data_IF_434972313592
#
_entry.id   IF_434972313592
#
_cell.length_a   1.000
_cell.length_b   1.000
_cell.length_c   1.000
_cell.angle_alpha   90.00
_cell.angle_beta   90.00
_cell.angle_gamma   90.00
#
_symmetry.space_group_name_H-M   'P 1'
#
loop_
_entity.id
_entity.type
_entity.pdbx_description
1 polymer ?
#
# COMPACT_ATOMS: atom_id res chain seq x y z
N UNK A 1 17.91 -44.44 16.85
CA UNK A 1 17.24 -43.49 16.22
C UNK A 1 17.10 -41.89 16.95
N UNK A 2 17.57 -41.59 16.41
CA UNK A 2 16.75 -39.75 17.15
C UNK A 2 15.72 -39.40 16.83
N UNK A 3 14.81 -38.63 17.96
CA UNK A 3 13.39 -38.50 17.51
C UNK A 3 13.44 -36.88 17.40
N UNK A 4 12.81 -36.96 16.65
CA UNK A 4 12.81 -34.87 16.41
C UNK A 4 11.37 -34.79 16.43
N UNK A 5 10.84 -33.58 17.24
CA UNK A 5 9.60 -32.96 17.15
C UNK A 5 9.19 -32.08 16.12
N UNK A 6 8.13 -32.20 15.24
CA UNK A 6 7.70 -30.68 14.46
C UNK A 6 6.45 -30.66 15.18
N UNK A 7 6.34 -29.01 15.91
CA UNK A 7 5.51 -28.63 15.74
C UNK A 7 5.11 -26.80 15.76
N UNK A 8 3.48 -27.11 14.83
CA UNK A 8 3.16 -26.48 14.64
C UNK A 8 1.45 -25.55 15.47
N UNK A 9 1.68 -23.92 15.83
CA UNK A 9 0.82 -23.38 16.32
C UNK A 9 0.69 -22.04 15.61
N UNK A 10 -0.50 -21.90 15.45
CA UNK A 10 -0.69 -20.57 14.71
C UNK A 10 0.00 -19.20 15.54
N UNK A 11 0.24 -19.51 16.96
CA UNK A 11 1.08 -17.90 17.59
C UNK A 11 2.61 -18.20 17.49
N UNK A 12 3.02 -19.09 17.52
CA UNK A 12 4.19 -19.62 17.39
C UNK A 12 5.25 -19.87 15.93
N UNK A 13 4.43 -20.35 15.66
CA UNK A 13 4.73 -21.00 13.83
C UNK A 13 5.24 -22.27 14.45
N UNK A 14 6.28 -22.78 12.94
CA UNK A 14 6.64 -24.25 12.67
C UNK A 14 8.16 -24.51 13.33
N UNK A 15 7.87 -24.71 14.29
CA UNK A 15 9.24 -25.93 14.96
C UNK A 15 9.69 -26.98 14.59
N UNK A 16 11.08 -27.23 15.14
CA UNK A 16 11.55 -28.58 14.89
C UNK A 16 12.80 -28.48 16.17
N UNK A 17 12.16 -29.40 17.17
CA UNK A 17 12.83 -29.72 18.28
C UNK A 17 13.59 -30.94 18.34
N UNK A 18 14.50 -30.78 19.29
CA UNK A 18 15.16 -32.61 19.37
C UNK A 18 16.32 -32.62 18.93
N UNK A 19 16.65 -31.69 17.61
CA UNK A 19 18.38 -31.51 17.36
C UNK A 19 19.03 -30.21 17.52
N UNK A 20 20.28 -30.39 17.22
CA UNK A 20 21.27 -29.50 17.96
C UNK A 20 21.75 -28.94 16.12
N UNK A 21 22.16 -27.40 16.31
CA UNK A 21 22.53 -26.85 15.26
C UNK A 21 23.94 -27.63 14.49
N UNK A 22 24.68 -28.28 14.80
CA UNK A 22 25.72 -29.49 14.72
C UNK A 22 25.37 -30.19 14.02
N UNK A 23 24.40 -31.13 13.99
CA UNK A 23 23.37 -32.17 13.65
C UNK A 23 23.26 -32.43 12.23
N UNK A 24 24.16 -33.85 11.55
CA UNK A 24 23.52 -34.34 10.55
C UNK A 24 21.97 -33.39 9.68
N UNK A 25 21.23 -33.07 10.23
CA UNK A 25 19.51 -32.34 10.24
C UNK A 25 19.95 -31.31 9.35
N UNK A 26 21.16 -30.11 9.94
CA UNK A 26 21.27 -28.91 9.54
C UNK A 26 21.49 -28.88 7.82
N UNK A 27 21.91 -30.02 7.04
CA UNK A 27 21.96 -30.10 5.34
C UNK A 27 20.65 -29.68 5.27
N UNK A 28 19.66 -30.28 4.96
CA UNK A 28 18.45 -31.17 5.32
C UNK A 28 17.61 -29.76 5.34
N UNK A 29 17.64 -29.02 6.49
CA UNK A 29 16.68 -28.31 7.10
C UNK A 29 17.04 -26.90 6.74
N UNK A 30 18.53 -26.37 6.56
CA UNK A 30 18.91 -25.35 5.23
C UNK A 30 18.63 -25.30 4.30
N UNK A 31 18.48 -26.58 3.50
CA UNK A 31 18.00 -26.82 1.71
C UNK A 31 16.41 -26.60 1.59
N UNK A 32 16.15 -26.97 2.90
CA UNK A 32 14.49 -26.98 2.72
C UNK A 32 13.42 -25.06 3.52
N UNK A 33 14.84 -24.52 3.83
CA UNK A 33 14.78 -23.09 4.11
C UNK A 33 14.33 -22.54 5.40
N UNK A 34 14.53 -23.55 6.74
CA UNK A 34 14.61 -23.31 8.22
C UNK A 34 15.56 -22.64 8.69
N UNK A 35 15.47 -22.25 10.03
CA UNK A 35 16.62 -21.22 10.04
C UNK A 35 16.89 -21.57 11.58
N UNK A 36 17.91 -21.54 12.44
CA UNK A 36 18.49 -21.84 13.92
C UNK A 36 18.18 -20.50 14.41
N UNK A 37 17.45 -21.06 15.60
CA UNK A 37 17.12 -19.73 16.60
C UNK A 37 17.93 -20.22 17.82
N UNK A 38 19.13 -19.34 17.74
CA UNK A 38 19.74 -19.34 19.10
C UNK A 38 19.51 -18.97 20.34
N UNK A 39 18.27 -18.25 20.49
CA UNK A 39 17.38 -18.13 21.73
C UNK A 39 16.09 -19.28 21.97
N UNK A 40 15.87 -20.02 21.51
CA UNK A 40 15.22 -21.40 21.48
C UNK A 40 15.85 -22.56 21.60
N UNK A 41 17.26 -22.70 21.43
CA UNK A 41 17.58 -23.61 20.94
C UNK A 41 16.94 -24.87 19.47
N UNK A 42 16.26 -24.46 18.92
CA UNK A 42 15.49 -24.81 17.82
C UNK A 42 15.48 -24.06 16.41
N UNK A 43 15.06 -24.95 15.48
CA UNK A 43 15.33 -25.39 14.22
C UNK A 43 13.46 -24.72 14.29
N UNK A 44 13.41 -23.20 13.39
CA UNK A 44 11.86 -22.97 12.80
C UNK A 44 11.64 -22.39 11.18
N UNK A 45 10.65 -22.22 10.64
CA UNK A 45 10.12 -21.68 9.31
C UNK A 45 9.93 -20.16 9.70
N UNK A 46 10.97 -19.63 8.70
CA UNK A 46 10.61 -17.85 8.96
C UNK A 46 8.91 -17.56 8.52
N UNK A 47 8.23 -16.86 8.67
CA UNK A 47 7.12 -16.04 8.47
C UNK A 47 6.63 -17.23 8.96
N UNK A 48 6.17 -17.86 9.37
CA UNK A 48 5.06 -19.20 9.82
C UNK A 48 4.39 -18.56 10.88
N UNK A 49 4.29 -17.40 11.84
CA UNK A 49 3.76 -16.93 12.84
C UNK A 49 2.62 -16.60 12.02
N UNK A 50 1.36 -16.44 13.17
CA UNK A 50 0.08 -15.91 12.34
C UNK A 50 -0.51 -16.25 10.65
N UNK A 51 0.13 -17.84 10.48
CA UNK A 51 -0.28 -18.42 9.49
C UNK A 51 -0.73 -19.66 9.48
N UNK A 52 -1.22 -20.53 8.48
CA UNK A 52 -1.77 -21.32 8.28
C UNK A 52 -0.09 -22.43 8.43
N UNK A 53 -0.28 -23.93 8.60
CA UNK A 53 0.81 -24.47 8.60
C UNK A 53 1.33 -24.51 6.86
N UNK A 54 2.77 -24.72 6.57
CA UNK A 54 3.02 -25.01 4.83
C UNK A 54 2.94 -26.45 5.18
N UNK A 55 1.87 -27.28 4.87
CA UNK A 55 1.80 -28.12 4.86
C UNK A 55 2.68 -29.13 3.88
N UNK A 56 2.94 -28.78 2.68
CA UNK A 56 4.08 -28.80 1.57
C UNK A 56 5.27 -29.21 2.02
N UNK A 57 5.87 -27.60 2.77
CA UNK A 57 7.31 -27.38 3.39
C UNK A 57 7.18 -28.85 4.36
N UNK A 58 6.36 -28.67 5.54
CA UNK A 58 6.77 -29.84 6.52
C UNK A 58 6.79 -31.23 6.02
N UNK A 59 5.52 -31.68 5.03
CA UNK A 59 5.54 -33.22 4.44
C UNK A 59 6.88 -33.00 3.10
N UNK A 60 7.65 -32.36 2.97
CA UNK A 60 8.99 -32.23 2.07
C UNK A 60 10.11 -32.66 3.34
N UNK A 61 10.02 -31.93 3.89
CA UNK A 61 11.09 -31.58 5.38
C UNK A 61 10.78 -33.26 6.48
N UNK A 62 9.69 -33.85 6.50
CA UNK A 62 9.87 -35.14 7.33
C UNK A 62 10.11 -36.00 6.08
N UNK A 63 10.09 -35.85 5.09
CA UNK A 63 10.52 -37.06 4.15
C UNK A 63 11.88 -37.08 4.16
N UNK A 64 12.44 -36.27 4.10
CA UNK A 64 14.35 -36.14 4.17
C UNK A 64 14.57 -36.00 5.20
N UNK A 65 13.51 -35.90 6.17
CA UNK A 65 14.82 -36.67 7.48
C UNK A 65 14.31 -38.09 8.14
N UNK A 66 13.31 -38.29 7.45
CA UNK A 66 13.48 -40.05 7.59
C UNK A 66 13.85 -41.28 6.84
N UNK A 67 13.86 -40.42 5.65
CA UNK A 67 15.25 -41.03 4.50
C UNK A 67 16.48 -41.08 4.97
N UNK A 68 16.68 -39.59 6.22
CA UNK A 68 18.11 -39.67 6.60
C UNK A 68 18.35 -40.51 7.48
N UNK A 69 17.39 -40.92 7.87
CA UNK A 69 17.03 -42.12 9.00
C UNK A 69 16.76 -41.54 10.57
N UNK A 70 16.00 -40.56 10.45
CA UNK A 70 15.65 -39.94 11.39
C UNK A 70 13.97 -39.91 11.84
N UNK A 71 13.65 -40.23 13.06
CA UNK A 71 12.09 -40.50 13.21
C UNK A 71 11.43 -38.89 14.00
N UNK A 72 10.29 -38.17 12.96
CA UNK A 72 9.90 -37.04 13.13
C UNK A 72 8.19 -37.09 13.63
N UNK A 73 8.11 -37.08 14.60
CA UNK A 73 6.76 -36.66 15.59
C UNK A 73 6.26 -35.32 15.08
N UNK A 74 5.21 -35.44 14.03
CA UNK A 74 4.46 -34.05 13.79
C UNK A 74 3.23 -33.55 14.81
N UNK A 75 3.23 -32.46 15.66
CA UNK A 75 1.67 -32.19 16.13
C UNK A 75 2.16 -30.96 15.66
N UNK A 76 0.19 -30.42 14.90
CA UNK A 76 -0.41 -29.45 14.44
C UNK A 76 -1.12 -29.42 15.27
N UNK A 77 -1.05 -28.12 15.77
CA UNK A 77 -2.50 -27.77 16.61
C UNK A 77 -3.46 -27.16 15.35
N UNK A 78 -4.55 -28.40 15.31
CA UNK A 78 -5.85 -28.16 14.27
C UNK A 78 -6.80 -27.45 15.47
N UNK A 79 -6.39 -26.91 16.15
CA UNK A 79 -7.24 -25.65 16.74
C UNK A 79 -7.60 -24.86 15.64
N UNK A 80 -9.35 -24.93 15.43
CA UNK A 80 -9.89 -24.20 13.99
C UNK A 80 -9.48 -22.71 13.88
N UNK A 81 -10.10 -22.41 12.69
CA UNK A 81 -10.45 -20.96 12.66
C UNK A 81 -8.69 -20.49 11.72
N UNK A 82 -8.91 -20.39 10.06
CA UNK A 82 -7.85 -19.16 9.03
C UNK A 82 -8.60 -19.38 7.89
N UNK A 83 -9.74 -19.92 7.66
CA UNK A 83 -10.41 -19.62 6.52
C UNK A 83 -11.35 -18.55 6.45
N UNK A 84 -12.52 -18.69 7.67
CA UNK A 84 -13.73 -16.79 7.56
C UNK A 84 -13.04 -15.90 7.90
N UNK A 85 -12.06 -16.02 9.11
CA UNK A 85 -11.36 -14.81 9.45
C UNK A 85 -10.19 -14.21 8.61
N UNK A 86 -9.26 -14.94 7.79
CA UNK A 86 -8.57 -14.93 6.20
C UNK A 86 -9.72 -14.09 5.07
N UNK A 87 -10.76 -14.71 4.89
CA UNK A 87 -11.65 -14.39 3.93
C UNK A 87 -12.17 -12.82 4.54
N UNK A 88 -12.79 -13.08 6.04
CA UNK A 88 -13.31 -11.91 6.82
C UNK A 88 -12.13 -10.75 6.84
N UNK A 89 -10.84 -10.94 6.72
CA UNK A 89 -9.71 -10.30 6.73
C UNK A 89 -9.58 -9.72 5.33
N UNK A 90 -9.77 -10.85 4.27
CA UNK A 90 -9.36 -9.87 3.23
C UNK A 90 -10.44 -9.27 2.11
N UNK A 91 -11.38 -9.49 3.03
CA UNK A 91 -12.77 -8.43 2.77
C UNK A 91 -13.06 -7.51 3.37
N UNK A 92 -12.25 -7.47 4.97
CA UNK A 92 -12.54 -6.39 5.38
C UNK A 92 -11.19 -5.26 5.16
N UNK A 93 -10.34 -5.87 4.23
CA UNK A 93 -8.93 -5.47 3.97
C UNK A 93 -9.29 -4.23 2.52
N UNK A 94 -10.13 -5.23 1.98
CA UNK A 94 -10.52 -4.66 0.29
C UNK A 94 -11.81 -3.73 0.49
N UNK A 95 -12.66 -4.43 1.84
CA UNK A 95 -13.81 -2.94 1.79
C UNK A 95 -13.24 -1.91 2.12
N UNK A 96 -12.01 -1.60 3.26
CA UNK A 96 -10.91 -0.40 3.97
C UNK A 96 -9.96 0.19 2.53
N UNK A 97 -9.85 -0.88 1.86
CA UNK A 97 -9.16 -0.19 0.47
C UNK A 97 -10.31 0.59 -0.41
N UNK A 98 -11.54 -0.41 -0.72
CA UNK A 98 -12.51 0.60 -1.47
C UNK A 98 -12.94 1.74 -0.52
N UNK A 99 -12.91 1.64 0.73
CA UNK A 99 -13.70 3.10 0.78
C UNK A 99 -12.21 3.92 1.64
N UNK A 100 -10.75 4.07 1.15
CA UNK A 100 -10.18 5.22 1.02
C UNK A 100 -10.25 5.08 -0.58
N UNK A 101 -10.60 4.24 -1.35
CA UNK A 101 -10.40 4.60 -2.72
C UNK A 101 -11.20 5.76 -2.96
N UNK A 102 -12.44 5.12 -2.23
CA UNK A 102 -13.99 6.10 -2.31
C UNK A 102 -13.52 7.37 -1.52
N UNK A 103 -12.61 7.48 -0.06
CA UNK A 103 -12.42 8.95 0.19
C UNK A 103 -12.48 9.75 -0.27
N UNK A 104 -13.24 10.95 0.21
CA UNK A 104 -13.53 12.10 -0.96
C UNK A 104 -12.07 12.95 -1.51
N UNK A 105 -11.26 13.06 -0.49
CA UNK A 105 -10.07 13.29 -0.72
C UNK A 105 -9.20 12.89 -1.71
N UNK A 106 -8.90 11.24 -1.24
CA UNK A 106 -8.07 10.42 -2.68
C UNK A 106 -8.41 10.34 -3.68
N UNK A 107 -10.37 11.05 -4.09
CA UNK A 107 -10.57 10.69 -5.30
C UNK A 107 -10.57 11.93 -5.63
N UNK A 108 -10.04 13.15 -5.20
CA UNK A 108 -10.12 14.62 -5.97
C UNK A 108 -8.17 13.99 -6.17
N UNK A 109 -7.52 13.70 -5.15
CA UNK A 109 -5.92 13.76 -5.71
C UNK A 109 -5.74 12.70 -6.88
N UNK A 110 -6.82 11.47 -6.78
CA UNK A 110 -6.76 10.91 -8.02
C UNK A 110 -7.03 11.32 -9.46
N UNK A 111 -8.13 12.55 -9.06
CA UNK A 111 -8.36 13.14 -10.57
C UNK A 111 -6.63 14.20 -10.88
N UNK A 112 -6.47 14.74 -9.88
CA UNK A 112 -5.56 15.72 -10.33
C UNK A 112 -4.16 14.85 -10.61
N UNK A 113 -4.32 13.06 -10.77
CA UNK A 113 -3.14 12.46 -10.75
C UNK A 113 -3.53 11.99 -12.41
N UNK A 114 -4.77 11.53 -12.53
CA UNK A 114 -5.68 11.36 -13.90
C UNK A 114 -5.25 12.61 -15.52
N UNK A 115 -5.80 14.02 -14.25
CA UNK A 115 -5.19 15.15 -15.67
C UNK A 115 -4.05 15.00 -15.81
N UNK A 116 -3.10 14.64 -14.74
CA UNK A 116 -1.85 15.10 -15.08
C UNK A 116 -1.21 14.20 -15.75
N UNK A 117 -1.79 12.50 -15.59
CA UNK A 117 -1.19 11.54 -16.76
C UNK A 117 -1.75 11.76 -18.33
N UNK A 118 -2.99 12.57 -18.23
CA UNK A 118 -3.68 12.68 -19.76
C UNK A 118 -2.79 13.77 -20.18
N UNK A 119 -2.28 14.91 -19.82
CA UNK A 119 -1.39 15.83 -20.53
C UNK A 119 -0.14 15.06 -20.53
N UNK A 120 0.35 14.76 -19.99
CA UNK A 120 1.63 14.27 -20.28
C UNK A 120 1.73 12.91 -21.63
N UNK A 121 0.52 12.23 -21.73
CA UNK A 121 0.70 11.16 -22.72
C UNK A 121 -0.02 12.02 -23.86
N UNK A 122 -0.85 13.22 -23.96
CA UNK A 122 -1.16 14.19 -24.65
C UNK A 122 0.29 14.87 -25.24
N UNK A 123 0.97 14.71 -24.40
CA UNK A 123 2.26 15.69 -24.41
C UNK A 123 3.10 15.03 -25.91
N UNK A 124 3.15 13.51 -25.82
CA UNK A 124 3.76 12.73 -25.81
C UNK A 124 3.35 12.77 -27.44
N UNK A 125 2.68 12.37 -27.58
CA UNK A 125 1.33 11.84 -28.95
C UNK A 125 2.01 13.04 -29.41
N UNK A 126 1.50 14.52 -29.08
CA UNK A 126 1.80 15.77 -30.20
C UNK A 126 3.44 15.99 -30.06
N UNK A 127 4.67 15.53 -29.51
CA UNK A 127 6.05 15.91 -29.48
C UNK A 127 5.64 17.61 -28.85
N UNK A 128 6.95 17.58 -28.12
CA UNK A 128 7.00 18.57 -27.29
C UNK A 128 8.85 19.29 -26.99
N UNK A 129 9.23 20.38 -27.05
CA UNK A 129 10.14 21.13 -26.53
C UNK A 129 10.59 20.79 -25.18
N UNK A 130 11.97 20.54 -24.01
CA UNK A 130 11.41 20.75 -22.99
C UNK A 130 12.13 21.82 -22.40
N UNK A 131 12.22 22.51 -20.92
CA UNK A 131 12.87 23.15 -20.76
C UNK A 131 14.56 23.47 -20.79
N UNK A 132 15.02 22.54 -21.69
CA UNK A 132 16.57 22.43 -21.90
C UNK A 132 16.92 22.45 -23.44
N UNK A 133 15.71 22.54 -24.02
CA UNK A 133 15.82 23.17 -25.66
C UNK A 133 16.00 21.58 -26.41
N UNK A 134 15.95 20.28 -25.42
CA UNK A 134 15.63 19.12 -26.55
C UNK A 134 14.25 18.84 -27.13
N UNK A 135 14.41 18.68 -28.21
CA UNK A 135 13.33 18.36 -29.31
C UNK A 135 12.60 16.53 -28.64
N UNK A 136 11.10 16.40 -28.70
CA UNK A 136 10.61 15.17 -28.71
C UNK A 136 9.56 14.98 -29.72
N UNK A 137 10.26 14.36 -31.10
CA UNK A 137 9.36 14.30 -32.17
C UNK A 137 7.90 13.95 -31.89
N UNK A 138 6.44 14.08 -32.47
CA UNK A 138 5.50 13.48 -32.47
C UNK A 138 5.23 11.78 -32.70
N UNK A 139 4.65 11.16 -31.44
CA UNK A 139 4.99 10.16 -31.41
C UNK A 139 4.39 9.05 -32.98
N UNK A 140 4.56 7.87 -33.24
CA UNK A 140 4.62 7.92 -34.70
C UNK A 140 4.58 6.14 -34.91
N UNK A 141 4.22 5.31 -35.33
CA UNK A 141 3.99 3.62 -35.44
C UNK A 141 3.22 3.49 -33.87
N UNK A 142 3.56 2.11 -33.76
CA UNK A 142 3.24 1.32 -32.72
C UNK A 142 3.39 2.14 -31.22
N UNK A 143 3.97 3.00 -31.27
CA UNK A 143 3.99 4.12 -30.09
C UNK A 143 2.58 4.89 -29.81
N UNK A 144 2.53 5.30 -31.25
CA UNK A 144 1.71 6.46 -31.20
C UNK A 144 -0.22 5.69 -30.69
N UNK A 145 -0.04 4.17 -31.45
CA UNK A 145 -0.96 3.41 -30.83
C UNK A 145 -1.25 3.26 -29.55
N UNK A 146 -0.22 2.87 -28.83
CA UNK A 146 -0.35 2.67 -27.45
C UNK A 146 -0.45 3.48 -26.75
N UNK A 147 0.14 4.87 -26.77
CA UNK A 147 -0.10 6.24 -26.26
C UNK A 147 -1.70 6.71 -26.17
N UNK A 148 -2.51 6.29 -27.59
CA UNK A 148 -4.16 6.86 -27.65
C UNK A 148 -4.58 5.74 -26.57
N UNK A 149 -4.43 4.17 -26.97
CA UNK A 149 -5.15 3.39 -25.91
C UNK A 149 -4.83 3.62 -24.87
N UNK A 150 -3.59 4.16 -24.60
CA UNK A 150 -3.44 4.66 -22.59
C UNK A 150 -4.40 5.79 -22.67
N UNK A 151 -3.74 6.62 -23.56
CA UNK A 151 -4.57 7.92 -23.25
C UNK A 151 -6.43 7.99 -22.94
N UNK A 152 -7.12 6.97 -23.93
CA UNK A 152 -8.67 6.51 -23.85
C UNK A 152 -8.58 6.14 -22.45
N UNK A 153 -7.78 4.78 -21.69
CA UNK A 153 -8.32 4.44 -20.87
C UNK A 153 -8.46 5.33 -19.52
N UNK A 154 -7.18 6.34 -19.70
CA UNK A 154 -7.23 7.80 -18.39
C UNK A 154 -8.02 8.70 -19.07
N UNK A 155 -8.49 8.48 -20.39
CA UNK A 155 -10.13 9.58 -20.02
C UNK A 155 -11.11 8.61 -19.80
N UNK A 156 -11.57 7.47 -19.44
CA UNK A 156 -12.83 6.53 -19.11
C UNK A 156 -12.41 6.77 -17.47
N UNK A 157 -11.09 6.79 -16.96
CA UNK A 157 -10.82 6.64 -15.61
C UNK A 157 -11.32 8.42 -15.05
N UNK A 158 -10.83 9.01 -15.87
CA UNK A 158 -11.26 10.68 -15.59
C UNK A 158 -12.46 10.78 -15.66
N UNK A 159 -13.45 10.13 -16.45
CA UNK A 159 -14.53 10.52 -16.76
C UNK A 159 -15.81 9.90 -15.55
N UNK A 160 -14.91 8.53 -14.87
CA UNK A 160 -15.56 7.65 -13.82
C UNK A 160 -15.29 8.39 -12.65
N UNK A 161 -14.19 9.05 -12.31
CA UNK A 161 -14.20 9.71 -10.97
C UNK A 161 -14.42 10.73 -10.85
N UNK A 162 -14.86 11.78 -12.32
CA UNK A 162 -15.41 12.76 -12.19
C UNK A 162 -16.77 12.55 -11.79
N UNK A 163 -17.60 11.99 -11.80
CA UNK A 163 -18.69 11.45 -11.55
C UNK A 163 -19.02 10.83 -10.03
N UNK A 164 -17.75 9.95 -10.07
CA UNK A 164 -17.79 9.51 -8.38
C UNK A 164 -17.77 10.74 -7.28
N UNK A 165 -17.17 11.82 -7.81
CA UNK A 165 -16.55 13.42 -7.00
C UNK A 165 -17.74 14.04 -7.23
N UNK A 166 -18.30 14.15 -8.45
CA UNK A 166 -19.69 15.38 -8.35
C UNK A 166 -20.94 14.49 -7.08
N UNK A 167 -20.81 12.86 -7.11
CA UNK A 167 -21.85 12.33 -6.15
C UNK A 167 -21.46 12.50 -4.99
N UNK A 168 -20.28 12.56 -4.86
CA UNK A 168 -19.82 13.03 -3.12
C UNK A 168 -20.14 14.23 -2.48
N UNK A 169 -19.80 15.21 -3.59
CA UNK A 169 -20.25 16.60 -3.52
C UNK A 169 -22.08 16.62 -3.37
N UNK A 170 -22.77 15.70 -4.41
CA UNK A 170 -24.34 16.07 -4.45
C UNK A 170 -24.29 15.79 -2.79
N UNK A 171 -23.66 14.27 -1.93
CA UNK A 171 -24.19 13.97 -1.20
C UNK A 171 -23.68 14.48 0.42
N UNK A 172 -22.92 15.46 0.26
CA UNK A 172 -22.33 16.36 1.22
C UNK A 172 -20.87 15.96 1.89
N UNK A 173 -20.54 14.87 1.30
CA UNK A 173 -19.43 13.79 1.64
C UNK A 173 -18.13 14.37 1.68
N UNK A 174 -17.89 14.90 0.42
CA UNK A 174 -16.85 15.99 -0.54
C UNK A 174 -16.61 17.71 0.53
N UNK A 175 -15.54 17.59 1.26
CA UNK A 175 -15.44 19.05 1.73
C UNK A 175 -14.73 20.10 0.15
N UNK A 176 -15.20 20.64 -0.05
CA UNK A 176 -14.63 21.76 -1.45
C UNK A 176 -14.50 22.90 -1.20
N UNK A 177 -13.14 23.48 -1.31
CA UNK A 177 -12.84 25.10 -1.23
C UNK A 177 -12.45 25.40 -2.53
N UNK A 178 -12.40 26.59 -2.78
CA UNK A 178 -12.13 27.18 -4.05
C UNK A 178 -11.05 28.84 -2.88
N UNK A 179 -10.59 29.08 -4.08
CA UNK A 179 -9.91 30.54 -3.93
C UNK A 179 -11.04 31.25 -3.45
N UNK A 180 -12.33 31.68 -3.82
CA UNK A 180 -13.29 32.38 -3.28
C UNK A 180 -13.68 32.57 -1.89
N UNK A 181 -13.58 31.33 -1.87
CA UNK A 181 -13.91 30.46 -0.18
C UNK A 181 -12.75 30.93 0.94
N UNK A 182 -11.81 31.24 0.59
CA UNK A 182 -10.86 31.66 1.57
C UNK A 182 -10.40 33.06 1.25
N UNK A 183 -10.23 33.57 2.48
CA UNK A 183 -9.32 35.07 2.85
C UNK A 183 -7.79 34.70 3.55
N UNK A 184 -7.12 35.26 3.44
CA UNK A 184 -5.65 35.43 4.21
C UNK A 184 -6.15 35.40 5.84
N UNK A 185 -5.17 35.08 6.59
CA UNK A 185 -5.79 35.02 7.87
C UNK A 185 -6.67 34.09 8.66
N UNK A 186 -7.74 32.98 7.40
CA UNK A 186 -8.43 32.27 7.75
C UNK A 186 -7.73 31.18 8.05
N UNK A 187 -8.61 29.78 9.11
CA UNK A 187 -7.59 28.26 9.39
C UNK A 187 -8.01 27.75 8.64
N UNK A 188 -7.23 26.50 8.08
CA UNK A 188 -7.75 26.27 7.07
C UNK A 188 -6.94 24.31 7.65
N UNK A 189 -7.50 23.75 7.73
CA UNK A 189 -7.11 21.64 8.26
C UNK A 189 -6.64 21.19 7.16
N UNK A 190 -5.15 21.01 7.47
CA UNK A 190 -4.31 20.11 6.42
C UNK A 190 -3.49 19.37 7.63
N UNK A 191 -3.74 17.98 7.21
CA UNK A 191 -2.99 16.59 7.79
C UNK A 191 -3.38 16.56 9.27
N UNK A 192 -4.48 17.14 9.68
CA UNK A 192 -5.10 16.68 10.98
C UNK A 192 -4.71 18.46 12.10
N UNK A 193 -4.02 19.12 11.26
CA UNK A 193 -3.71 20.69 12.71
C UNK A 193 -4.03 21.59 11.56
N UNK A 194 -4.83 22.62 12.03
CA UNK A 194 -5.12 23.71 11.55
C UNK A 194 -3.99 24.55 11.27
N UNK A 195 -3.88 25.06 10.47
CA UNK A 195 -3.12 26.67 9.77
C UNK A 195 -3.54 27.31 9.56
N UNK A 196 -3.26 28.77 9.73
CA UNK A 196 -3.36 30.06 9.16
C UNK A 196 -2.91 30.20 7.64
N UNK A 197 -3.59 30.82 7.34
CA UNK A 197 -3.94 30.79 5.47
C UNK A 197 -2.76 32.45 5.46
N UNK A 198 -1.42 32.27 4.61
CA UNK A 198 -1.20 33.37 4.84
C UNK A 198 -1.12 34.10 3.36
N UNK A 199 -1.32 33.26 2.45
CA UNK A 199 -1.44 32.95 1.20
C UNK A 199 -2.72 32.43 0.46
N UNK A 200 -3.48 33.05 -0.36
CA UNK A 200 -4.93 32.58 -1.22
C UNK A 200 -3.68 32.95 -2.76
N UNK A 201 -3.81 31.26 -3.66
CA UNK A 201 -3.59 31.25 -4.70
C UNK A 201 -4.53 30.87 -5.58
N UNK A 202 -4.60 30.35 -6.77
CA UNK A 202 -5.70 29.84 -7.64
C UNK A 202 -5.76 28.38 -7.26
N UNK A 203 -5.18 27.70 -7.15
CA UNK A 203 -5.37 26.36 -6.78
C UNK A 203 -4.78 25.57 -5.37
N UNK A 204 -4.29 26.53 -4.62
CA UNK A 204 -3.51 26.39 -3.30
C UNK A 204 -3.64 27.56 -1.86
N UNK A 205 -3.34 27.15 -1.10
CA UNK A 205 -3.52 28.47 -0.46
C UNK A 205 -1.92 28.22 0.34
N UNK A 206 -1.24 29.06 0.62
CA UNK A 206 0.50 29.14 1.28
C UNK A 206 0.16 29.23 2.91
N UNK A 207 0.53 28.10 3.80
CA UNK A 207 0.48 27.81 5.71
C UNK A 207 1.71 28.04 6.26
N UNK A 208 1.97 27.77 6.92
CA UNK A 208 3.62 28.13 8.01
C UNK A 208 3.81 26.53 7.84
N UNK A 209 5.29 26.30 7.88
CA UNK A 209 5.49 24.94 7.91
C UNK A 209 5.42 24.33 9.62
N UNK A 210 4.80 23.02 9.17
CA UNK A 210 3.87 22.70 10.96
C UNK A 210 5.67 22.19 11.39
N UNK A 211 6.48 21.88 11.02
CA UNK A 211 7.91 21.78 12.09
C UNK A 211 8.32 23.23 12.68
N UNK A 212 7.76 23.60 12.46
CA UNK A 212 8.01 25.80 13.20
C UNK A 212 9.40 26.11 12.27
N UNK A 213 9.26 25.79 11.04
CA UNK A 213 10.39 26.32 10.33
C UNK A 213 9.88 27.68 9.37
N UNK A 214 10.68 28.59 8.95
CA UNK A 214 10.84 29.83 8.70
C UNK A 214 10.02 30.20 7.35
N UNK A 215 9.53 29.07 6.74
CA UNK A 215 9.43 28.74 4.89
C UNK A 215 7.87 28.29 4.97
N UNK A 216 6.97 28.93 4.14
CA UNK A 216 5.95 28.61 3.72
C UNK A 216 5.73 27.38 2.74
N UNK A 217 4.80 26.93 3.45
CA UNK A 217 4.16 25.41 2.84
C UNK A 217 3.10 25.49 1.77
N UNK A 218 2.87 25.09 0.32
CA UNK A 218 2.12 25.15 -0.45
C UNK A 218 1.03 23.95 -0.36
N UNK A 219 -0.57 24.22 -0.11
CA UNK A 219 -1.32 23.02 0.32
C UNK A 219 -2.29 23.38 -0.97
N UNK A 220 -2.59 22.44 -1.51
CA UNK A 220 -3.39 22.27 -2.70
C UNK A 220 -5.09 22.31 -2.09
N UNK A 221 -5.79 23.02 -2.76
CA UNK A 221 -7.55 22.85 -2.41
C UNK A 221 -8.01 22.01 -1.74
N UNK A 222 -7.90 20.58 -2.64
CA UNK A 222 -8.01 19.07 -2.32
C UNK A 222 -7.56 18.28 -1.75
N UNK A 223 -6.50 19.23 -0.98
CA UNK A 223 -5.87 18.39 0.48
C UNK A 223 -6.39 18.86 1.45
N UNK A 224 -7.29 20.22 1.73
CA UNK A 224 -7.45 20.88 2.38
C UNK A 224 -8.77 19.93 3.32
N UNK A 225 -8.99 19.36 4.57
CA UNK A 225 -10.75 18.70 5.12
C UNK A 225 -11.21 19.74 5.81
N UNK A 226 -11.21 20.96 6.29
CA UNK A 226 -11.71 21.97 6.62
C UNK A 226 -11.39 23.27 6.55
N UNK A 227 -12.55 24.29 6.98
CA UNK A 227 -12.01 25.65 6.80
C UNK A 227 -12.39 26.55 8.10
N UNK A 228 -12.23 27.45 8.93
CA UNK A 228 -12.95 28.18 9.16
C UNK A 228 -12.14 29.68 9.14
N UNK A 229 -13.52 30.83 8.97
CA UNK A 229 -12.77 32.30 8.97
C UNK A 229 -12.06 32.80 10.05
N UNK A 230 -11.25 33.80 10.15
CA UNK A 230 -10.43 34.23 10.74
C UNK A 230 -11.85 35.15 11.62
N UNK A 231 -11.36 34.85 13.25
CA UNK A 231 -12.15 35.38 14.06
C UNK A 231 -12.03 36.98 14.44
N UNK A 232 -12.88 37.81 14.05
CA UNK A 232 -13.12 39.58 14.10
C UNK A 232 -13.42 39.59 15.48
#
# INVERSE_FOLDING_TARGET
MTALALTHTVAAGTFLDGTERSDRTWEILHATGWRWSARFANWYVPRSRGRAPSRHLIARTVQLLEEAGFTVAVEIDEASHAADDVEQQRAAVTAAADAVRVEPQAVAHRLVMLETQRRKISRSIAGYRNHLGREFPPAAGDQLIRLKDELAHVDEDLAHWTRVRAQQIADGAAFVLTRDDVAPGDLVEYRGEWFPVLRVNAKSVSVPSGAGGSWAETVPYHQISGHQPKQV
#
